data_IF_313547832985
#
_entry.id   IF_313547832985
#
_cell.length_a   1.000
_cell.length_b   1.000
_cell.length_c   1.000
_cell.angle_alpha   90.00
_cell.angle_beta   90.00
_cell.angle_gamma   90.00
#
_symmetry.space_group_name_H-M   'P 1'
#
loop_
_entity.id
_entity.type
_entity.pdbx_description
1 polymer ?
#
# COMPACT_ATOMS: atom_id res chain seq x y z
N UNK A 1 -12.71 -12.20 -23.58
CA UNK A 1 -11.65 -11.06 -22.24
C UNK A 1 -10.25 -11.10 -22.75
N UNK A 2 -9.90 -10.18 -23.53
CA UNK A 2 -8.33 -10.55 -24.04
C UNK A 2 -7.38 -10.35 -23.24
N UNK A 3 -6.33 -11.29 -23.66
CA UNK A 3 -4.89 -11.67 -22.47
C UNK A 3 -4.25 -10.89 -22.18
N UNK A 4 -3.29 -10.54 -21.86
CA UNK A 4 -2.04 -9.95 -21.35
C UNK A 4 -0.60 -10.71 -22.54
N UNK A 5 -0.20 -9.63 -23.48
CA UNK A 5 0.54 -10.06 -24.19
C UNK A 5 2.14 -10.73 -23.74
N UNK A 6 2.56 -10.34 -23.07
CA UNK A 6 3.65 -10.84 -22.01
C UNK A 6 3.46 -12.08 -20.64
N UNK A 7 1.83 -11.87 -20.61
CA UNK A 7 1.91 -12.79 -19.61
C UNK A 7 -0.01 -13.40 -19.59
N UNK A 8 -0.04 -14.28 -20.50
CA UNK A 8 -1.03 -15.09 -20.98
C UNK A 8 -1.91 -15.50 -19.42
N UNK A 9 -1.31 -15.61 -18.32
CA UNK A 9 -2.88 -15.77 -17.04
C UNK A 9 -3.02 -14.56 -16.45
N UNK A 10 -2.72 -13.48 -16.88
CA UNK A 10 -3.43 -12.04 -16.78
C UNK A 10 -4.54 -11.63 -17.56
N UNK A 11 -5.78 -11.40 -17.46
CA UNK A 11 -6.60 -10.76 -18.39
C UNK A 11 -6.82 -9.17 -18.21
N UNK A 12 -6.96 -8.37 -19.17
CA UNK A 12 -6.98 -7.48 -19.52
C UNK A 12 -8.48 -7.15 -19.12
N UNK A 13 -8.62 -5.19 -18.74
CA UNK A 13 -9.75 -5.12 -18.45
C UNK A 13 -9.31 -3.66 -18.55
N UNK A 14 -10.57 -3.52 -19.86
CA UNK A 14 -10.71 -1.45 -20.30
C UNK A 14 -11.65 -0.69 -19.68
N UNK A 15 -12.52 -1.61 -19.84
CA UNK A 15 -14.45 -0.82 -18.97
C UNK A 15 -13.61 -0.19 -17.95
N UNK A 16 -14.03 1.16 -18.04
CA UNK A 16 -14.20 2.58 -16.86
C UNK A 16 -14.47 1.90 -15.13
N UNK A 17 -15.37 0.59 -15.15
CA UNK A 17 -15.87 0.12 -14.44
C UNK A 17 -15.34 -1.16 -13.73
N UNK A 18 -15.00 -1.52 -12.26
CA UNK A 18 -15.01 -2.76 -11.95
C UNK A 18 -16.16 -3.58 -10.83
N UNK A 19 -16.56 -4.26 -11.21
CA UNK A 19 -17.81 -4.77 -9.79
C UNK A 19 -18.58 -3.56 -9.36
N UNK A 20 -19.03 -2.87 -10.02
CA UNK A 20 -19.89 -1.48 -9.81
C UNK A 20 -19.16 0.11 -9.25
N UNK A 21 -17.83 -0.29 -9.14
CA UNK A 21 -17.02 0.58 -8.74
C UNK A 21 -16.39 1.43 -10.02
N UNK A 22 -16.28 2.73 -10.14
CA UNK A 22 -15.34 4.01 -11.18
C UNK A 22 -13.67 3.50 -10.63
N UNK A 23 -12.83 3.19 -11.56
CA UNK A 23 -11.70 2.77 -11.80
C UNK A 23 -11.10 4.03 -12.80
N UNK A 24 -9.93 4.37 -13.03
CA UNK A 24 -9.23 5.54 -13.76
C UNK A 24 -9.31 4.82 -15.07
N UNK A 25 -10.11 4.88 -15.66
CA UNK A 25 -10.13 5.04 -17.41
C UNK A 25 -9.35 5.20 -18.07
N UNK A 26 -8.68 6.47 -17.86
CA UNK A 26 -7.62 7.24 -18.47
C UNK A 26 -6.09 6.19 -18.49
N UNK A 27 -5.95 5.56 -17.17
CA UNK A 27 -5.04 4.68 -17.27
C UNK A 27 -4.98 3.13 -17.39
N UNK A 28 -6.03 2.78 -18.14
CA UNK A 28 -6.10 1.31 -18.35
C UNK A 28 -5.39 1.26 -19.67
N UNK A 29 -5.57 -0.16 -20.25
CA UNK A 29 -5.49 -1.30 -19.74
C UNK A 29 -5.45 -1.41 -18.38
N UNK A 30 -6.58 -2.43 -17.38
CA UNK A 30 -6.06 -2.67 -16.44
C UNK A 30 -5.83 -4.22 -16.26
N UNK A 31 -5.26 -4.56 -15.34
CA UNK A 31 -5.19 -6.30 -15.03
C UNK A 31 -6.19 -6.59 -14.25
N UNK A 32 -7.61 -7.79 -14.90
CA UNK A 32 -8.53 -8.21 -14.09
C UNK A 32 -8.24 -8.77 -12.41
N UNK A 33 -7.52 -9.38 -12.56
CA UNK A 33 -6.85 -10.19 -11.39
C UNK A 33 -6.12 -9.08 -10.21
N UNK A 34 -5.62 -8.28 -11.05
CA UNK A 34 -5.10 -7.31 -9.60
C UNK A 34 -6.09 -6.30 -9.25
N UNK A 35 -7.14 -5.90 -9.84
CA UNK A 35 -8.34 -5.36 -9.39
C UNK A 35 -9.46 -6.26 -8.47
N UNK A 36 -9.39 -7.27 -8.88
CA UNK A 36 -10.07 -8.29 -7.81
C UNK A 36 -9.60 -8.36 -6.43
N UNK A 37 -8.11 -8.77 -6.86
CA UNK A 37 -7.47 -9.07 -5.51
C UNK A 37 -7.45 -7.50 -4.44
N UNK A 38 -7.14 -6.23 -5.16
CA UNK A 38 -7.56 -5.10 -5.06
C UNK A 38 -8.85 -4.86 -3.33
N UNK A 39 -9.64 -5.36 -4.47
CA UNK A 39 -11.46 -5.09 -4.13
C UNK A 39 -11.48 -6.13 -3.10
N UNK A 40 -11.11 -7.38 -2.86
CA UNK A 40 -11.07 -8.81 -1.95
C UNK A 40 -10.39 -7.96 -0.91
N UNK A 41 -8.82 -7.14 -0.98
CA UNK A 41 -8.35 -6.55 0.06
C UNK A 41 -9.25 -5.82 0.73
N UNK A 42 -8.99 -4.51 0.45
CA UNK A 42 -10.18 -3.67 0.82
C UNK A 42 -11.69 -4.06 1.55
N UNK A 43 -12.20 -5.23 0.91
CA UNK A 43 -13.43 -5.67 2.16
C UNK A 43 -13.29 -6.58 2.90
N UNK A 44 -12.18 -7.26 2.95
CA UNK A 44 -11.81 -8.23 4.13
C UNK A 44 -11.32 -7.07 5.37
N UNK A 45 -10.56 -5.99 4.48
CA UNK A 45 -10.17 -4.98 5.52
C UNK A 45 -11.53 -4.59 6.08
N UNK A 46 -12.19 -4.51 5.72
CA UNK A 46 -13.90 -3.51 6.00
C UNK A 46 -14.55 -4.45 6.83
N UNK A 47 -14.60 -5.50 6.82
CA UNK A 47 -15.07 -6.67 6.83
C UNK A 47 -14.02 -7.16 8.72
N UNK A 48 -13.28 -6.75 8.85
CA UNK A 48 -12.37 -7.25 9.74
C UNK A 48 -12.22 -5.68 11.09
N UNK A 49 -12.58 -4.75 10.52
CA UNK A 49 -12.97 -3.48 11.30
C UNK A 49 -13.79 -2.80 11.15
N UNK A 50 -14.83 -2.00 12.01
CA UNK A 50 -15.97 -1.21 11.91
C UNK A 50 -15.08 -0.15 11.51
N UNK A 51 -13.94 0.59 11.75
CA UNK A 51 -13.30 1.63 10.74
C UNK A 51 -12.15 1.45 10.45
N UNK A 52 -11.69 1.50 9.34
CA UNK A 52 -10.53 0.97 8.72
C UNK A 52 -9.70 2.77 8.33
N UNK A 53 -9.00 2.93 8.73
CA UNK A 53 -7.37 3.93 8.14
C UNK A 53 -6.57 2.97 7.09
N UNK A 54 -6.71 3.65 6.00
CA UNK A 54 -6.05 3.17 4.67
C UNK A 54 -5.03 4.67 4.59
N UNK A 55 -4.01 4.07 4.11
CA UNK A 55 -3.17 5.14 3.17
C UNK A 55 -2.39 4.42 1.78
N UNK A 56 -2.10 5.50 1.17
CA UNK A 56 -1.01 5.46 0.35
C UNK A 56 0.47 5.64 0.62
N UNK A 57 1.71 5.06 0.08
CA UNK A 57 2.53 5.20 0.03
C UNK A 57 3.74 5.01 -1.13
N UNK A 58 4.65 5.45 -1.89
CA UNK A 58 5.20 5.08 -2.67
C UNK A 58 6.91 4.33 -1.69
N UNK A 59 7.65 3.76 -2.49
CA UNK A 59 8.97 3.57 -2.18
C UNK A 59 10.13 3.73 -3.42
N UNK A 60 10.95 3.84 -3.14
CA UNK A 60 12.08 4.58 -4.62
C UNK A 60 13.13 4.21 -4.26
N UNK A 61 14.15 2.87 -4.76
CA UNK A 61 15.62 2.85 -4.42
C UNK A 61 16.31 4.14 -4.58
N UNK A 62 17.35 4.13 -3.77
CA UNK A 62 18.27 5.45 -4.08
C UNK A 62 19.07 5.29 -5.10
N UNK A 63 19.88 6.68 -5.74
CA UNK A 63 20.09 6.67 -6.72
C UNK A 63 22.06 6.73 -6.48
N UNK A 64 23.04 6.25 -6.78
CA UNK A 64 24.23 7.03 -7.02
C UNK A 64 25.01 5.73 -5.81
N UNK A 65 24.72 4.65 -5.15
CA UNK A 65 24.82 4.27 -4.08
C UNK A 65 24.59 2.37 -4.20
N UNK A 66 25.54 2.00 -4.22
CA UNK A 66 25.51 0.24 -4.57
C UNK A 66 24.84 -0.33 -3.19
N UNK A 67 23.31 -0.85 -3.79
CA UNK A 67 22.73 -1.74 -2.88
C UNK A 67 23.15 -3.63 -2.60
N UNK A 68 22.71 -3.79 -1.88
CA UNK A 68 22.38 -5.56 -2.14
C UNK A 68 21.68 -6.03 -3.64
N UNK A 69 22.24 -7.20 -3.84
CA UNK A 69 21.71 -7.31 -5.50
C UNK A 69 19.97 -7.70 -4.64
N UNK A 70 19.75 -8.16 -3.30
CA UNK A 70 18.07 -8.51 -3.42
C UNK A 70 17.45 -7.68 -3.57
N UNK A 71 17.83 -6.14 -3.48
CA UNK A 71 16.88 -4.92 -3.30
C UNK A 71 16.46 -4.37 -4.40
N UNK A 72 17.14 -5.44 -6.01
CA UNK A 72 16.34 -5.19 -7.14
C UNK A 72 15.43 -5.81 -7.72
N UNK A 73 15.12 -6.79 -6.81
CA UNK A 73 14.18 -8.04 -6.84
C UNK A 73 12.77 -7.85 -5.93
N UNK A 74 11.97 -8.54 -5.84
CA UNK A 74 10.62 -8.85 -4.96
C UNK A 74 10.84 -8.49 -3.40
N UNK A 75 12.15 -9.25 -3.26
CA UNK A 75 12.50 -9.45 -1.97
C UNK A 75 12.68 -8.42 -0.82
N UNK A 76 13.05 -7.02 -1.85
CA UNK A 76 12.90 -5.71 -0.79
C UNK A 76 11.63 -5.39 -0.62
N UNK A 77 10.44 -5.65 -1.40
CA UNK A 77 9.49 -5.24 -0.53
C UNK A 77 8.70 -6.45 0.37
N UNK A 78 9.49 -7.63 0.36
CA UNK A 78 8.94 -9.05 1.16
C UNK A 78 9.49 -8.18 2.52
N UNK A 79 11.22 -7.79 2.50
CA UNK A 79 11.35 -7.36 3.77
C UNK A 79 11.03 -6.07 4.38
N UNK A 80 10.64 -4.83 3.87
CA UNK A 80 10.25 -3.98 3.67
C UNK A 80 8.71 -4.20 4.83
N UNK A 81 7.70 -5.39 4.21
CA UNK A 81 6.39 -5.23 4.57
C UNK A 81 6.53 -6.52 6.30
N UNK A 82 7.72 -7.19 6.09
CA UNK A 82 8.05 -7.93 7.38
C UNK A 82 8.55 -6.91 8.44
N UNK A 83 9.55 -5.67 8.14
CA UNK A 83 10.11 -4.62 8.56
C UNK A 83 8.98 -4.14 9.75
N UNK A 84 8.52 -3.40 8.27
CA UNK A 84 6.73 -2.44 9.05
C UNK A 84 6.03 -3.15 9.79
N UNK A 85 5.32 -4.15 9.95
CA UNK A 85 4.70 -5.51 10.33
C UNK A 85 5.30 -5.63 11.64
N UNK A 86 6.42 -6.04 11.88
CA UNK A 86 7.38 -5.76 12.94
C UNK A 86 7.17 -4.95 14.15
N UNK A 87 7.17 -3.52 13.72
CA UNK A 87 7.50 -2.25 13.91
C UNK A 87 6.00 -1.79 14.62
N UNK A 88 4.70 -2.17 13.90
CA UNK A 88 3.41 -2.15 14.24
C UNK A 88 3.27 -3.26 15.56
N UNK A 89 3.69 -4.44 15.18
CA UNK A 89 3.60 -5.25 16.50
C UNK A 89 4.22 -4.70 17.84
N UNK A 90 5.12 -3.98 17.72
CA UNK A 90 5.97 -3.66 18.78
C UNK A 90 5.44 -2.46 19.29
N UNK A 91 4.72 -1.43 18.63
CA UNK A 91 3.70 -0.59 18.84
C UNK A 91 3.02 -0.78 19.80
N UNK A 92 1.97 -1.44 19.02
CA UNK A 92 0.54 -2.10 19.34
C UNK A 92 1.38 -3.01 21.38
N UNK A 93 2.10 -4.02 21.12
CA UNK A 93 2.80 -4.24 22.06
C UNK A 93 3.20 -3.01 23.59
N UNK A 94 3.68 -2.66 23.06
CA UNK A 94 3.78 -0.94 23.69
C UNK A 94 2.15 -0.48 24.05
N UNK A 95 1.46 -0.21 23.69
CA UNK A 95 0.42 0.36 23.60
C UNK A 95 -1.01 -0.49 24.77
N UNK A 96 -0.58 -2.19 24.41
CA UNK A 96 -1.16 -2.98 25.58
C UNK A 96 -0.80 -2.63 26.91
N UNK A 97 0.40 -2.39 27.03
CA UNK A 97 1.19 -2.83 28.80
C UNK A 97 0.79 -1.01 28.55
N UNK A 98 0.24 -0.45 28.54
CA UNK A 98 0.12 1.16 29.03
C UNK A 98 -1.67 0.89 29.03
N UNK A 99 -2.29 0.05 28.40
CA UNK A 99 -3.56 0.39 28.59
C UNK A 99 -4.07 -1.81 27.93
N UNK A 100 -4.77 -2.09 28.89
CA UNK A 100 -5.15 -3.24 28.47
C UNK A 100 -6.47 -3.46 27.51
N UNK A 101 -7.00 -2.34 27.18
CA UNK A 101 -8.19 -1.10 26.49
C UNK A 101 -7.65 -1.06 24.70
N UNK A 102 -6.14 -1.20 24.81
CA UNK A 102 -5.54 -0.57 23.65
C UNK A 102 -6.02 -1.67 22.15
N UNK A 103 -6.31 -0.93 21.29
CA UNK A 103 -7.07 -1.75 20.14
C UNK A 103 -5.34 -1.82 19.36
N UNK A 104 -5.93 -3.31 18.60
CA UNK A 104 -5.00 -4.20 17.60
C UNK A 104 -5.36 -3.78 16.47
N UNK A 105 -4.33 -4.19 15.63
CA UNK A 105 -4.18 -3.86 14.06
C UNK A 105 -3.53 -5.23 13.39
N UNK A 106 -4.13 -5.80 12.05
CA UNK A 106 -3.09 -6.06 11.48
C UNK A 106 -2.55 -5.46 10.58
N UNK A 107 -1.13 -5.36 9.41
CA UNK A 107 -1.24 -5.13 8.26
C UNK A 107 -1.76 -5.71 7.10
N UNK A 108 -2.43 -5.21 6.79
CA UNK A 108 -3.41 -5.46 5.27
C UNK A 108 -2.36 -4.35 4.32
N UNK A 109 -2.38 -5.18 3.18
CA UNK A 109 -1.72 -4.21 1.89
C UNK A 109 -2.09 -4.81 0.59
N UNK A 110 -1.38 -3.88 -0.17
CA UNK A 110 -1.53 -4.35 -1.65
C UNK A 110 -0.32 -3.03 -2.06
N UNK A 111 0.10 -3.99 -3.06
CA UNK A 111 1.65 -3.45 -3.37
C UNK A 111 2.14 -3.58 -5.06
N UNK A 112 2.05 -2.50 -5.73
CA UNK A 112 2.61 -2.92 -7.35
C UNK A 112 4.13 -2.50 -7.51
N UNK A 113 4.56 -3.15 -7.91
CA UNK A 113 5.89 -3.27 -8.84
C UNK A 113 5.86 -2.15 -10.14
N UNK A 114 6.79 -1.14 -10.59
CA UNK A 114 6.96 -0.45 -11.50
C UNK A 114 8.31 -0.18 -11.74
N UNK A 115 8.79 -0.01 -13.07
CA UNK A 115 9.79 0.58 -13.33
C UNK A 115 10.16 1.94 -14.24
N UNK A 116 10.84 2.65 -13.02
CA UNK A 116 10.40 3.91 -13.77
C UNK A 116 11.37 4.47 -14.47
N UNK A 117 11.37 6.05 -15.05
CA UNK A 117 12.32 6.22 -16.51
C UNK A 117 13.68 5.74 -16.42
N UNK A 118 14.00 6.09 -15.17
CA UNK A 118 15.41 5.52 -14.54
C UNK A 118 16.29 3.94 -14.46
N UNK A 119 15.15 3.24 -14.82
CA UNK A 119 15.33 1.46 -15.03
C UNK A 119 15.17 0.92 -13.86
N UNK A 120 14.95 2.11 -12.71
CA UNK A 120 14.85 1.32 -11.37
C UNK A 120 13.65 0.95 -11.12
N UNK A 121 13.39 -0.17 -9.75
CA UNK A 121 11.84 -0.42 -9.72
C UNK A 121 12.20 0.58 -8.55
N UNK A 122 10.26 0.62 -8.71
CA UNK A 122 9.46 1.82 -7.72
C UNK A 122 8.22 0.97 -7.18
N UNK A 123 8.09 0.85 -5.92
CA UNK A 123 6.52 0.21 -5.47
C UNK A 123 5.61 1.30 -4.96
N UNK A 124 4.68 0.82 -5.30
CA UNK A 124 3.31 1.79 -5.20
C UNK A 124 2.62 0.68 -4.12
N UNK A 125 1.93 1.55 -2.66
CA UNK A 125 1.64 0.37 -1.63
C UNK A 125 0.24 1.51 -1.69
N UNK A 126 -1.04 0.54 -1.13
CA UNK A 126 -1.90 0.82 -0.17
C UNK A 126 -1.52 0.18 1.26
N UNK A 127 -1.75 0.48 1.79
CA UNK A 127 -1.71 0.05 3.73
C UNK A 127 -3.06 0.17 4.23
N UNK A 128 -3.73 -0.89 4.98
CA UNK A 128 -4.89 -0.75 5.48
C UNK A 128 -4.59 -1.13 6.90
N UNK A 129 -5.54 -0.32 7.94
CA UNK A 129 -5.12 -0.61 9.12
C UNK A 129 -6.70 -0.24 10.24
N UNK A 130 -6.82 -0.91 11.75
CA UNK A 130 -7.46 -0.56 12.14
C UNK A 130 -7.27 0.85 12.83
N UNK A 131 -8.42 1.87 12.58
CA UNK A 131 -8.47 3.51 12.51
C UNK A 131 -8.20 3.60 14.25
N UNK A 132 -8.85 2.62 15.16
CA UNK A 132 -8.69 2.80 16.89
C UNK A 132 -7.34 2.59 16.70
N UNK A 133 -6.93 1.41 16.59
CA UNK A 133 -5.38 1.76 16.88
C UNK A 133 -4.63 2.29 16.15
N UNK A 134 -4.83 3.15 15.24
CA UNK A 134 -3.93 4.09 14.23
C UNK A 134 -4.89 5.15 13.29
N UNK A 135 -4.87 6.11 13.85
CA UNK A 135 -5.29 7.87 13.01
C UNK A 135 -5.31 8.18 11.83
N UNK A 136 -3.64 8.31 11.78
CA UNK A 136 -3.14 9.23 10.73
C UNK A 136 -1.63 9.06 10.42
N UNK A 137 -0.85 8.83 9.16
CA UNK A 137 0.33 8.93 9.32
C UNK A 137 1.02 9.94 9.84
N UNK A 138 0.89 11.11 10.77
CA UNK A 138 1.40 11.80 10.76
C UNK A 138 2.11 12.60 9.84
N UNK A 139 2.94 13.69 10.81
CA UNK A 139 4.10 14.56 10.17
C UNK A 139 4.95 14.44 9.45
N UNK A 140 5.64 14.72 8.78
CA UNK A 140 7.44 14.55 8.21
C UNK A 140 7.65 15.62 8.94
N UNK A 141 9.11 15.26 9.64
CA UNK A 141 9.56 16.02 10.92
C UNK A 141 9.08 16.25 11.86
N UNK A 142 7.92 15.50 12.86
CA UNK A 142 8.01 15.54 14.04
C UNK A 142 8.86 14.96 15.33
N UNK A 143 8.86 15.68 16.13
CA UNK A 143 9.67 14.65 17.25
C UNK A 143 8.88 13.57 17.56
N UNK A 144 7.83 13.27 17.16
CA UNK A 144 7.24 12.34 18.09
C UNK A 144 7.15 11.13 17.02
N UNK A 145 7.19 10.13 17.65
CA UNK A 145 7.28 9.01 16.59
C UNK A 145 6.00 8.64 16.23
N UNK A 146 6.02 8.24 14.67
CA UNK A 146 4.62 8.50 14.01
C UNK A 146 4.70 7.62 12.55
N UNK A 147 3.41 7.35 11.91
CA UNK A 147 3.66 6.34 10.64
C UNK A 147 4.94 6.73 9.90
N UNK A 148 5.20 7.98 9.70
CA UNK A 148 5.86 8.16 8.83
C UNK A 148 7.42 7.71 8.90
N UNK A 149 7.62 7.98 10.30
CA UNK A 149 9.00 7.23 10.73
C UNK A 149 9.04 5.64 11.12
N UNK A 150 8.02 5.13 11.25
CA UNK A 150 7.78 3.57 11.10
C UNK A 150 8.15 3.12 9.43
N UNK A 151 7.32 4.05 8.28
CA UNK A 151 7.86 3.66 7.33
C UNK A 151 8.72 4.09 6.85
N UNK A 152 9.84 4.62 7.02
CA UNK A 152 11.17 5.14 6.92
C UNK A 152 11.87 3.74 7.45
N UNK A 153 12.13 3.64 8.94
CA UNK A 153 12.89 2.74 9.65
C UNK A 153 12.72 1.49 8.59
N UNK A 154 11.50 1.17 8.57
CA UNK A 154 11.23 0.35 7.55
C UNK A 154 12.04 -0.15 6.44
N UNK A 155 11.94 0.84 5.46
CA UNK A 155 12.54 1.56 4.13
C UNK A 155 13.99 0.88 4.49
N UNK A 156 14.38 1.88 5.29
CA UNK A 156 16.00 1.98 5.64
C UNK A 156 16.47 0.05 5.91
N UNK A 157 16.13 -0.31 6.97
CA UNK A 157 15.76 -2.22 7.55
C UNK A 157 16.00 -2.86 6.26
N UNK A 158 15.11 -2.35 4.94
CA UNK A 158 15.12 -3.33 3.76
C UNK A 158 16.22 -3.41 2.96
N UNK A 159 16.40 -2.10 2.60
CA UNK A 159 17.62 -1.61 2.12
C UNK A 159 18.88 -1.63 2.47
N UNK A 160 19.35 -1.93 4.06
CA UNK A 160 20.41 -1.81 4.95
C UNK A 160 21.27 -0.56 4.79
N UNK A 161 20.52 0.72 4.83
CA UNK A 161 20.56 1.36 5.12
C UNK A 161 20.56 2.11 6.12
N UNK A 162 21.41 3.80 6.75
CA UNK A 162 20.77 4.33 7.63
C UNK A 162 19.83 5.18 7.33
N UNK A 163 19.21 5.48 7.99
CA UNK A 163 17.39 6.08 8.25
C UNK A 163 17.74 7.77 7.79
N UNK A 164 19.07 8.33 7.88
CA UNK A 164 18.99 9.84 6.92
C UNK A 164 19.23 9.58 5.61
N UNK A 165 19.85 8.42 5.25
CA UNK A 165 20.22 8.11 3.59
C UNK A 165 18.64 7.77 3.08
N UNK A 166 17.63 7.18 3.59
CA UNK A 166 16.69 7.08 3.06
C UNK A 166 15.52 8.63 3.25
N UNK A 167 15.88 9.59 3.09
CA UNK A 167 14.90 10.88 2.69
C UNK A 167 14.71 11.06 1.49
N UNK A 168 13.80 11.66 1.32
CA UNK A 168 12.51 11.92 -0.14
C UNK A 168 12.72 10.04 -0.98
N UNK A 169 13.14 8.59 -0.18
CA UNK A 169 12.75 7.63 -0.90
C UNK A 169 11.36 6.86 -0.06
N UNK A 170 10.85 7.49 0.76
CA UNK A 170 9.44 7.15 1.20
C UNK A 170 8.55 8.17 1.10
N UNK A 171 7.14 8.08 -0.03
CA UNK A 171 6.49 8.90 -0.34
C UNK A 171 5.29 8.85 0.28
N UNK A 172 4.38 9.88 0.80
CA UNK A 172 2.95 9.82 1.12
C UNK A 172 2.52 11.25 0.07
N UNK A 173 2.25 10.36 -1.04
CA UNK A 173 1.25 11.42 -1.67
C UNK A 173 0.44 12.22 -1.52
N UNK A 174 -0.25 13.23 -1.76
CA UNK A 174 -1.50 14.78 -1.19
C UNK A 174 -2.59 13.46 -1.48
N UNK A 175 -3.70 14.24 -0.68
CA UNK A 175 -4.67 13.35 -0.64
C UNK A 175 -4.14 12.00 -0.01
N UNK A 176 -3.29 11.30 0.55
CA UNK A 176 -2.83 9.10 0.53
C UNK A 176 -4.40 9.21 1.20
N UNK A 177 -4.62 9.60 2.31
CA UNK A 177 -5.39 8.93 3.26
C UNK A 177 -6.59 9.16 3.64
N UNK A 178 -7.32 7.47 3.89
CA UNK A 178 -8.97 7.56 3.84
C UNK A 178 -9.22 7.06 5.13
N UNK A 179 -10.65 6.99 5.34
CA UNK A 179 -11.38 6.91 6.71
C UNK A 179 -12.54 5.76 6.22
N UNK A 180 -12.57 4.57 6.01
CA UNK A 180 -13.95 3.78 5.53
C UNK A 180 -14.40 3.24 6.91
N UNK A 181 -15.62 3.36 7.05
CA UNK A 181 -16.66 2.62 7.93
C UNK A 181 -17.94 2.39 7.39
N UNK A 182 -18.46 1.19 8.08
CA UNK A 182 -19.65 1.26 7.15
C UNK A 182 -20.91 1.40 8.26
N UNK A 183 -20.68 2.16 8.67
CA UNK A 183 -21.71 2.35 9.93
C UNK A 183 -21.72 4.30 10.32
N UNK A 184 -22.76 4.94 9.63
CA UNK A 184 -23.03 6.38 9.09
C UNK A 184 -22.14 7.34 10.50
N UNK A 185 -22.49 6.77 11.57
CA UNK A 185 -22.23 7.37 12.87
C UNK A 185 -20.97 7.68 13.40
N UNK A 186 -19.81 6.63 12.46
CA UNK A 186 -18.42 7.18 12.54
C UNK A 186 -18.13 7.92 11.55
N UNK A 187 -18.72 8.81 10.42
CA UNK A 187 -18.16 9.95 9.36
C UNK A 187 -18.08 10.95 10.14
N UNK A 188 -16.70 11.49 9.68
CA UNK A 188 -16.15 12.70 10.51
C UNK A 188 -16.48 13.60 9.61
N UNK A 189 -16.42 13.55 7.95
CA UNK A 189 -16.47 14.46 7.16
C UNK A 189 -17.66 13.91 5.64
N UNK A 190 -18.39 14.60 5.37
CA UNK A 190 -19.38 14.16 4.55
C UNK A 190 -18.73 12.94 3.41
N UNK A 191 -17.17 13.47 3.26
CA UNK A 191 -16.60 12.59 1.83
C UNK A 191 -16.16 11.43 2.37
N UNK A 192 -16.66 10.42 3.80
CA UNK A 192 -16.31 9.57 4.31
C UNK A 192 -17.40 8.63 4.42
N UNK A 193 -18.48 8.64 3.59
CA UNK A 193 -19.47 7.71 3.21
C UNK A 193 -18.87 7.00 1.90
N UNK A 194 -18.26 7.52 1.03
CA UNK A 194 -17.89 7.26 -0.45
C UNK A 194 -15.67 7.19 -0.27
N UNK A 195 -15.63 7.04 0.94
CA UNK A 195 -13.99 6.81 1.27
C UNK A 195 -13.55 5.67 0.67
N UNK A 196 -14.63 4.19 0.95
CA UNK A 196 -14.21 3.25 -0.17
C UNK A 196 -14.12 3.35 -1.67
N UNK A 197 -14.70 3.90 -2.40
CA UNK A 197 -15.25 3.86 -3.57
C UNK A 197 -13.92 5.08 -4.17
N UNK A 198 -13.53 6.03 -2.79
CA UNK A 198 -12.57 7.13 -3.52
C UNK A 198 -11.00 6.48 -3.30
N UNK A 199 -11.03 5.49 -2.59
CA UNK A 199 -9.98 4.51 -1.83
C UNK A 199 -9.69 3.43 -3.49
N UNK A 200 -10.89 2.93 -3.95
CA UNK A 200 -10.99 1.90 -4.61
C UNK A 200 -10.35 2.83 -6.14
N UNK A 201 -10.79 4.16 -6.49
CA UNK A 201 -10.24 4.19 -7.62
C UNK A 201 -9.43 4.59 -7.60
N UNK A 202 -8.88 5.37 -6.34
CA UNK A 202 -7.16 5.86 -6.45
C UNK A 202 -6.20 4.59 -6.48
N UNK A 203 -6.76 3.52 -6.33
CA UNK A 203 -5.99 2.25 -5.94
C UNK A 203 -6.03 1.27 -7.49
N UNK A 204 -6.93 1.62 -7.90
CA UNK A 204 -6.89 0.60 -9.12
C UNK A 204 -6.03 1.66 -10.44
N UNK A 205 -5.02 2.74 -9.97
CA UNK A 205 -3.93 2.64 -10.45
C UNK A 205 -2.69 1.85 -10.64
N UNK A 206 -2.29 0.90 -9.46
CA UNK A 206 -1.93 -0.15 -9.45
C UNK A 206 -1.79 -1.23 -10.18
N UNK A 207 -3.71 -1.55 -10.30
CA UNK A 207 -3.47 -2.31 -11.23
C UNK A 207 -3.61 -2.09 -12.69
N UNK A 208 -2.98 -1.07 -13.03
CA UNK A 208 -3.01 -0.79 -15.12
C UNK A 208 -1.93 -2.22 -15.44
N UNK A 209 -2.11 -1.97 -16.35
CA UNK A 209 -0.81 -2.67 -17.15
C UNK A 209 0.19 -2.31 -17.91
N UNK A 210 0.32 -1.07 -17.78
CA UNK A 210 1.17 -0.27 -18.50
C UNK A 210 2.27 -0.33 -17.42
N UNK A 211 3.80 -0.06 -17.80
CA UNK A 211 4.76 0.20 -17.20
C UNK A 211 5.08 -1.18 -15.78
N UNK A 212 4.38 -1.71 -16.13
CA UNK A 212 4.85 -3.31 -15.34
C UNK A 212 5.76 -3.99 -15.95
N UNK A 213 6.43 -4.92 -15.87
CA UNK A 213 7.45 -5.45 -16.41
C UNK A 213 6.99 -7.10 -16.06
N UNK A 214 7.21 -7.92 -17.41
CA UNK A 214 6.97 -9.40 -17.14
C UNK A 214 8.06 -9.94 -17.73
N UNK A 215 7.98 -11.38 -17.59
CA UNK A 215 9.05 -12.35 -18.00
C UNK A 215 10.38 -12.20 -17.51
N UNK A 216 10.22 -11.64 -16.36
CA UNK A 216 11.86 -10.98 -15.37
C UNK A 216 11.76 -12.17 -14.14
N UNK A 217 10.68 -12.96 -13.70
CA UNK A 217 10.96 -13.88 -13.19
C UNK A 217 10.02 -13.64 -11.51
N UNK A 218 9.89 -12.20 -11.70
CA UNK A 218 8.99 -11.40 -10.70
C UNK A 218 7.90 -11.02 -10.62
N UNK A 219 7.02 -11.06 -9.63
CA UNK A 219 5.72 -10.23 -9.48
C UNK A 219 5.58 -8.76 -9.29
N UNK A 220 4.47 -8.49 -10.84
CA UNK A 220 4.21 -6.93 -11.08
C UNK A 220 3.30 -6.60 -9.55
N UNK A 221 3.02 -7.71 -8.66
CA UNK A 221 1.76 -7.07 -8.06
C UNK A 221 1.75 -8.10 -7.03
N UNK A 222 0.90 -7.65 -5.39
CA UNK A 222 1.16 -8.59 -4.28
C UNK A 222 0.32 -8.17 -3.66
N UNK A 223 -0.45 -8.95 -2.46
CA UNK A 223 -1.60 -8.12 -1.68
C UNK A 223 -1.54 -9.21 -0.37
N UNK A 224 -1.92 -8.73 0.71
CA UNK A 224 -1.82 -9.93 2.09
C UNK A 224 -3.10 -10.82 1.78
N UNK A 225 -2.19 -11.74 2.44
CA UNK A 225 -3.15 -12.71 2.57
C UNK A 225 -3.90 -12.68 3.88
N UNK A 226 -5.37 -13.41 4.01
CA UNK A 226 -6.25 -13.11 4.93
C UNK A 226 -6.77 -15.00 5.59
#
# INVERSE_FOLDING_TARGET
MSRHPANPNLHLHDAGTFDGFHIQADKGPFIRQYLSRLLTTMERATAQYNRVFAFRCDLRLPAGIQLPDYAYTNKVIERFIESFKAKIEHNRTQARLRSKYAHDTQVRYVWAREIGERGRPHYHLVILLNQDAFYSVGKIASDNENMFHRLHEAWASALRLPVDEIYGLVEVPDNATYRMSHEPRYFIKPDDADAFSKLFYRASYLCKAATKVYGDGRHGFGCSRF
#
